data_IF_536246648248
#
_entry.id   IF_536246648248
#
_cell.length_a   1.000
_cell.length_b   1.000
_cell.length_c   1.000
_cell.angle_alpha   90.00
_cell.angle_beta   90.00
_cell.angle_gamma   90.00
#
_symmetry.space_group_name_H-M   'P 1'
#
loop_
_entity.id
_entity.type
_entity.pdbx_description
1 polymer ?
#
# COMPACT_ATOMS: atom_id res chain seq x y z
N UNK A 1 -31.89 21.49 -24.76
CA UNK A 1 -31.16 22.13 -24.89
C UNK A 1 -29.83 22.09 -25.35
N UNK A 2 -29.36 23.51 -26.29
CA UNK A 2 -27.62 23.40 -26.97
C UNK A 2 -26.65 23.05 -25.55
N UNK A 3 -27.38 23.43 -24.55
CA UNK A 3 -26.04 22.92 -22.94
C UNK A 3 -26.26 21.61 -22.58
N UNK A 4 -27.12 21.20 -23.23
CA UNK A 4 -27.99 19.45 -22.31
C UNK A 4 -26.60 18.65 -23.61
N UNK A 5 -26.81 18.85 -24.94
CA UNK A 5 -26.33 18.39 -25.80
C UNK A 5 -24.63 18.26 -25.60
N UNK A 6 -24.08 19.45 -25.91
CA UNK A 6 -22.22 19.69 -25.27
C UNK A 6 -21.81 19.02 -23.79
N UNK A 7 -23.09 19.14 -22.87
CA UNK A 7 -22.54 17.78 -21.96
C UNK A 7 -22.46 16.44 -21.73
N UNK A 8 -23.60 16.62 -22.26
CA UNK A 8 -23.61 14.71 -22.89
C UNK A 8 -22.46 14.07 -24.08
N UNK A 9 -22.17 15.14 -24.76
CA UNK A 9 -20.90 14.82 -25.70
C UNK A 9 -19.61 14.62 -24.52
N UNK A 10 -19.40 15.45 -23.97
CA UNK A 10 -18.25 15.72 -23.01
C UNK A 10 -18.28 14.48 -21.83
N UNK A 11 -18.89 13.85 -21.47
CA UNK A 11 -19.53 12.46 -20.53
C UNK A 11 -19.45 11.38 -21.52
N UNK A 12 -19.79 11.39 -22.33
CA UNK A 12 -19.50 10.54 -23.74
C UNK A 12 -17.41 10.12 -23.93
N UNK A 13 -17.42 11.22 -23.99
CA UNK A 13 -15.48 11.40 -24.55
C UNK A 13 -15.05 11.33 -22.85
N UNK A 14 -15.28 11.85 -21.87
CA UNK A 14 -14.35 11.40 -20.90
C UNK A 14 -14.90 9.69 -20.40
N UNK A 15 -15.84 9.40 -20.86
CA UNK A 15 -15.93 7.89 -20.19
C UNK A 15 -15.04 6.87 -21.26
N UNK A 16 -15.03 7.10 -22.86
CA UNK A 16 -14.37 6.68 -23.49
C UNK A 16 -12.81 7.05 -23.45
N UNK A 17 -12.52 8.04 -23.22
CA UNK A 17 -10.92 8.20 -22.21
C UNK A 17 -10.91 7.18 -21.06
N UNK A 18 -11.59 7.25 -20.12
CA UNK A 18 -11.84 6.86 -18.91
C UNK A 18 -11.57 4.97 -18.91
N UNK A 19 -12.39 4.31 -20.16
CA UNK A 19 -12.43 3.39 -20.75
C UNK A 19 -10.71 2.63 -21.11
N UNK A 20 -10.12 3.48 -22.04
CA UNK A 20 -8.68 3.28 -22.78
C UNK A 20 -7.79 3.79 -21.63
N UNK A 21 -7.78 4.58 -20.22
CA UNK A 21 -7.08 4.36 -19.24
C UNK A 21 -7.02 3.28 -18.18
N UNK A 22 -8.20 2.52 -18.31
CA UNK A 22 -8.14 1.06 -18.04
C UNK A 22 -7.48 -0.02 -18.53
N UNK A 23 -7.09 0.24 -19.22
CA UNK A 23 -6.23 -0.83 -20.37
C UNK A 23 -4.63 -0.52 -20.13
N UNK A 24 -4.78 0.68 -19.91
CA UNK A 24 -3.05 1.06 -19.87
C UNK A 24 -2.37 0.23 -18.65
N UNK A 25 -0.84 -0.48 -18.83
CA UNK A 25 -0.11 -0.20 -17.61
C UNK A 25 -0.17 0.81 -16.67
N UNK A 26 -0.50 0.44 -15.66
CA UNK A 26 -0.13 1.85 -14.69
C UNK A 26 1.03 2.16 -14.26
N UNK A 27 1.38 3.34 -14.30
CA UNK A 27 2.45 3.82 -14.17
C UNK A 27 3.43 3.50 -12.70
N UNK A 28 4.50 3.44 -12.62
CA UNK A 28 5.25 3.31 -11.64
C UNK A 28 5.15 3.92 -10.60
N UNK A 29 5.01 3.62 -9.09
CA UNK A 29 5.03 4.42 -7.98
C UNK A 29 6.08 5.62 -8.05
N UNK A 30 7.04 5.72 -8.70
CA UNK A 30 8.09 6.28 -8.52
C UNK A 30 8.65 6.43 -9.93
N UNK A 31 8.75 7.46 -10.73
CA UNK A 31 9.75 7.67 -12.07
C UNK A 31 9.84 9.23 -11.86
N UNK A 32 11.25 9.41 -13.38
CA UNK A 32 11.50 10.87 -12.75
C UNK A 32 11.60 11.02 -14.45
N UNK A 33 11.06 12.28 -14.44
CA UNK A 33 11.18 13.11 -15.81
C UNK A 33 11.87 14.06 -15.63
N UNK A 34 12.77 13.87 -17.17
CA UNK A 34 13.78 15.35 -17.24
C UNK A 34 12.84 15.94 -18.48
N UNK A 35 12.92 16.96 -18.23
CA UNK A 35 12.81 18.23 -19.48
C UNK A 35 10.97 18.32 -19.47
N UNK A 36 10.63 18.93 -20.24
CA UNK A 36 9.15 19.40 -20.60
C UNK A 36 7.94 17.97 -20.88
N UNK A 37 6.94 17.53 -19.90
CA UNK A 37 5.87 16.52 -20.04
C UNK A 37 5.23 17.15 -21.18
N UNK A 38 5.62 16.79 -22.64
CA UNK A 38 4.51 16.40 -23.74
C UNK A 38 4.40 15.24 -24.22
N UNK A 39 4.14 15.49 -25.61
CA UNK A 39 3.67 13.98 -26.33
C UNK A 39 4.30 12.85 -26.42
N UNK A 40 5.58 12.87 -26.25
CA UNK A 40 6.69 12.09 -26.26
C UNK A 40 7.69 12.18 -24.71
N UNK A 41 7.57 11.82 -23.77
CA UNK A 41 8.30 11.69 -22.96
C UNK A 41 8.64 10.36 -22.52
N UNK A 42 9.61 10.15 -21.77
CA UNK A 42 10.28 9.08 -21.48
C UNK A 42 10.51 9.34 -19.93
N UNK A 43 9.93 7.97 -18.97
CA UNK A 43 10.27 7.82 -17.89
C UNK A 43 10.94 6.87 -17.13
N UNK A 44 11.71 7.01 -16.07
CA UNK A 44 12.59 5.97 -16.14
C UNK A 44 12.11 5.74 -14.42
N UNK A 45 11.76 4.37 -14.48
CA UNK A 45 11.17 3.69 -13.11
C UNK A 45 12.16 3.91 -12.24
N UNK A 46 11.85 4.63 -10.64
CA UNK A 46 12.91 4.59 -9.94
C UNK A 46 12.49 3.46 -8.78
N UNK A 47 11.63 2.59 -9.30
CA UNK A 47 10.98 1.64 -8.02
C UNK A 47 12.36 0.48 -8.26
N UNK A 48 12.85 0.34 -10.07
CA UNK A 48 13.40 -0.83 -10.08
C UNK A 48 14.92 -0.94 -9.53
N UNK A 49 15.54 0.18 -9.21
CA UNK A 49 16.69 0.81 -9.35
C UNK A 49 17.35 0.70 -7.71
N UNK A 50 17.02 1.55 -6.85
CA UNK A 50 17.24 1.54 -5.03
C UNK A 50 16.30 0.78 -4.56
N UNK A 51 15.29 0.05 -4.35
CA UNK A 51 14.52 -0.52 -4.16
C UNK A 51 14.26 -1.80 -3.64
N UNK A 52 15.34 -2.53 -2.70
CA UNK A 52 14.87 -3.73 -1.72
C UNK A 52 14.81 -4.33 -2.68
N UNK A 53 15.51 -5.45 -2.38
CA UNK A 53 15.34 -6.95 -3.31
C UNK A 53 14.22 -7.39 -1.99
N UNK A 54 13.44 -8.04 -2.57
CA UNK A 54 12.66 -9.15 -1.56
C UNK A 54 13.49 -10.23 -1.91
N UNK A 55 14.61 -10.23 -0.48
CA UNK A 55 15.30 -11.69 -0.30
C UNK A 55 13.64 -12.75 -0.27
N UNK A 56 13.57 -13.24 -1.44
CA UNK A 56 12.97 -14.59 -1.50
C UNK A 56 13.49 -15.94 -0.12
N UNK A 57 15.00 -15.83 -0.13
CA UNK A 57 15.21 -16.84 0.57
C UNK A 57 15.29 -16.48 2.58
N UNK A 58 14.76 -14.96 2.79
CA UNK A 58 15.09 -14.70 3.99
C UNK A 58 13.50 -14.31 4.18
N UNK A 59 12.27 -14.67 3.78
CA UNK A 59 11.17 -14.20 4.22
C UNK A 59 10.83 -12.45 4.69
N UNK A 60 12.01 -11.83 3.86
CA UNK A 60 12.19 -10.22 4.48
C UNK A 60 11.75 -9.27 3.41
N UNK A 61 10.64 -8.56 3.71
CA UNK A 61 9.82 -7.58 3.09
C UNK A 61 11.05 -6.07 3.65
N UNK A 62 10.82 -5.08 3.01
CA UNK A 62 10.91 -3.55 3.18
C UNK A 62 9.90 -2.68 2.45
N UNK A 63 9.81 -1.38 3.37
CA UNK A 63 9.44 -0.43 2.94
C UNK A 63 9.66 1.05 3.54
N UNK A 64 9.65 1.82 3.63
CA UNK A 64 9.83 3.23 4.51
C UNK A 64 9.22 3.08 5.89
N UNK A 65 9.95 3.39 6.99
CA UNK A 65 9.68 3.16 7.80
C UNK A 65 9.27 5.03 8.64
N UNK A 66 7.52 4.66 9.39
CA UNK A 66 7.13 6.23 9.03
C UNK A 66 6.57 6.17 10.56
N UNK A 67 6.14 5.21 11.76
CA UNK A 67 6.05 5.46 13.07
C UNK A 67 6.62 4.38 13.34
N UNK A 68 7.41 4.62 14.62
CA UNK A 68 8.08 3.80 15.35
C UNK A 68 7.87 2.91 16.23
N UNK A 69 8.21 1.33 16.35
CA UNK A 69 7.60 0.62 17.41
C UNK A 69 7.70 -0.81 16.59
N UNK A 70 8.31 -1.97 17.48
CA UNK A 70 8.25 -3.31 16.93
C UNK A 70 6.73 -3.95 17.15
N UNK A 71 6.14 -4.25 15.91
CA UNK A 71 4.97 -4.94 16.72
C UNK A 71 5.18 -7.31 16.15
N UNK A 72 4.46 -7.71 16.49
CA UNK A 72 4.41 -9.45 16.16
C UNK A 72 3.24 -9.66 16.44
N UNK A 73 2.82 -10.36 14.75
CA UNK A 73 0.73 -11.04 15.06
C UNK A 73 0.46 -11.53 13.83
N UNK A 74 -0.51 -12.20 13.99
CA UNK A 74 -1.04 -12.04 12.99
C UNK A 74 -1.66 -10.71 12.36
N UNK A 75 -1.48 -10.83 10.77
CA UNK A 75 -1.98 -9.84 9.70
C UNK A 75 -3.42 -10.58 9.06
N UNK A 76 -4.43 -9.11 9.22
CA UNK A 76 -5.25 -9.21 7.82
C UNK A 76 -4.63 -8.09 6.67
N UNK A 77 -5.16 -9.23 6.17
CA UNK A 77 -5.02 -8.06 4.36
C UNK A 77 -6.24 -7.69 4.05
N UNK A 78 -6.45 -6.42 4.09
CA UNK A 78 -7.84 -5.71 3.93
C UNK A 78 -7.40 -4.54 2.82
N UNK A 79 -8.75 -4.68 1.71
CA UNK A 79 -8.82 -4.27 0.48
C UNK A 79 -9.30 -2.48 1.36
N UNK A 80 -10.73 -2.57 1.64
CA UNK A 80 -11.44 -1.46 2.46
C UNK A 80 -12.01 -1.91 3.75
N UNK A 81 -12.19 -0.81 4.44
CA UNK A 81 -12.35 -1.12 6.02
C UNK A 81 -13.80 -1.01 6.45
N UNK A 82 -14.36 -0.89 5.44
CA UNK A 82 -16.48 -0.90 5.61
C UNK A 82 -16.99 -1.99 5.39
N UNK A 83 -16.24 -2.96 4.12
CA UNK A 83 -16.76 -4.29 4.39
C UNK A 83 -16.24 -5.67 4.78
N UNK A 84 -15.13 -5.19 5.49
CA UNK A 84 -14.12 -5.93 6.47
C UNK A 84 -13.76 -5.86 7.43
N UNK A 85 -14.75 -6.64 9.01
CA UNK A 85 -14.33 -6.86 10.07
C UNK A 85 -12.60 -6.18 10.77
N UNK A 86 -12.29 -5.33 11.15
CA UNK A 86 -11.25 -4.94 12.07
C UNK A 86 -11.66 -4.95 13.10
N UNK A 87 -11.04 -5.88 14.13
CA UNK A 87 -10.97 -6.10 15.63
C UNK A 87 -9.54 -5.31 16.55
N UNK A 88 -10.10 -4.96 17.36
CA UNK A 88 -8.86 -4.37 18.03
C UNK A 88 -7.38 -4.97 18.56
N UNK A 89 -6.53 -4.35 18.29
CA UNK A 89 -5.14 -4.60 18.28
C UNK A 89 -4.68 -6.01 17.20
N UNK A 90 -5.55 -5.87 15.76
CA UNK A 90 -5.31 -6.31 14.37
C UNK A 90 -3.91 -5.48 14.09
N UNK A 91 -2.71 -6.27 13.35
CA UNK A 91 -1.73 -5.75 12.01
C UNK A 91 -2.59 -6.09 10.41
N UNK A 92 -2.55 -4.55 10.10
CA UNK A 92 -3.45 -4.83 9.15
C UNK A 92 -2.18 -4.39 7.60
N UNK A 93 -2.37 -5.32 6.89
CA UNK A 93 -1.51 -4.62 5.25
C UNK A 93 -2.57 -4.14 4.44
N UNK A 94 -2.67 -3.18 3.59
CA UNK A 94 -3.61 -2.99 3.02
C UNK A 94 -2.45 -2.29 1.57
N UNK A 95 -3.29 -2.46 0.56
CA UNK A 95 -3.05 -1.37 -0.89
C UNK A 95 -2.45 0.23 -0.30
N UNK A 96 -3.64 0.86 0.11
CA UNK A 96 -3.57 2.37 0.31
C UNK A 96 -4.69 2.51 1.43
N UNK A 97 -4.55 4.12 1.95
CA UNK A 97 -5.58 4.27 2.70
C UNK A 97 -6.06 5.42 2.11
N UNK A 98 -7.11 5.68 2.55
CA UNK A 98 -8.06 7.04 2.59
C UNK A 98 -8.86 7.26 3.67
N UNK A 99 -9.39 8.14 4.00
CA UNK A 99 -10.00 9.01 4.83
C UNK A 99 -11.23 8.29 5.53
N UNK A 100 -11.67 7.47 5.06
CA UNK A 100 -12.60 6.06 5.60
C UNK A 100 -12.04 5.16 6.88
N UNK A 101 -10.81 5.14 6.83
CA UNK A 101 -9.97 4.80 7.54
C UNK A 101 -9.58 5.27 8.99
N UNK A 102 -9.87 6.40 8.96
CA UNK A 102 -9.63 7.04 10.17
C UNK A 102 -10.74 6.36 11.38
N UNK A 103 -11.46 5.81 11.18
CA UNK A 103 -12.45 5.67 12.29
C UNK A 103 -11.46 4.02 13.23
N UNK A 104 -10.74 3.16 11.80
CA UNK A 104 -10.29 2.32 12.52
C UNK A 104 -8.82 2.09 12.67
N UNK A 105 -8.27 3.12 12.19
CA UNK A 105 -7.20 3.55 13.51
C UNK A 105 -6.89 3.39 14.42
N UNK A 106 -7.54 3.65 15.31
CA UNK A 106 -7.61 3.58 16.71
C UNK A 106 -7.63 1.55 17.49
N UNK A 107 -7.92 1.41 16.30
CA UNK A 107 -7.89 -0.50 16.90
C UNK A 107 -7.10 -0.82 16.18
N UNK A 108 -5.99 -0.51 15.97
CA UNK A 108 -4.83 -1.20 14.97
C UNK A 108 -3.73 -1.36 16.16
N UNK A 109 -3.47 -2.52 16.24
CA UNK A 109 -2.06 -2.72 16.73
C UNK A 109 -0.55 -2.34 15.89
N UNK A 110 -0.83 -2.34 14.22
CA UNK A 110 0.25 -2.01 13.53
C UNK A 110 -0.10 -2.02 12.14
N UNK A 111 0.16 -1.01 10.90
CA UNK A 111 -0.11 -1.07 9.77
C UNK A 111 1.34 -1.18 8.78
N UNK A 112 0.52 -1.58 7.90
CA UNK A 112 1.75 -2.01 6.55
C UNK A 112 0.80 -1.53 5.07
N UNK A 113 1.65 -0.43 4.34
CA UNK A 113 0.95 -0.32 3.58
C UNK A 113 1.72 -0.36 2.23
N UNK A 114 0.88 -0.55 1.01
CA UNK A 114 2.00 -1.31 -0.35
C UNK A 114 2.46 0.01 -0.59
N UNK A 115 1.14 1.03 -1.15
CA UNK A 115 1.32 2.69 -1.94
C UNK A 115 1.11 3.42 -0.75
N UNK A 116 2.54 4.37 -0.40
CA UNK A 116 1.93 5.36 0.21
C UNK A 116 3.46 6.00 0.19
N UNK A 117 3.47 7.18 1.02
CA UNK A 117 4.84 8.01 1.26
C UNK A 117 5.28 8.16 2.96
N UNK A 118 5.89 9.18 3.23
CA UNK A 118 5.73 9.66 4.49
C UNK A 118 4.90 11.13 4.92
N UNK A 119 4.49 11.37 3.15
CA UNK A 119 3.61 12.70 3.60
C UNK A 119 2.37 11.91 3.28
N UNK A 120 1.91 10.62 2.97
CA UNK A 120 0.69 10.01 2.57
C UNK A 120 0.06 10.22 4.06
N UNK A 121 -1.82 10.04 3.86
CA UNK A 121 -2.57 9.82 5.02
C UNK A 121 -2.00 8.65 5.82
N UNK A 122 -2.32 7.99 5.62
CA UNK A 122 -1.76 6.66 6.44
C UNK A 122 -0.71 7.68 7.34
N UNK A 123 0.82 7.57 6.81
CA UNK A 123 1.63 8.39 7.59
C UNK A 123 1.54 9.15 8.43
N UNK A 124 0.75 9.81 8.46
CA UNK A 124 0.84 11.57 8.96
C UNK A 124 -0.46 10.62 10.19
N UNK A 125 -1.82 10.04 9.65
CA UNK A 125 -1.90 9.70 11.14
C UNK A 125 -1.82 8.65 11.90
N UNK A 126 -0.99 7.31 11.11
CA UNK A 126 0.12 6.66 12.21
C UNK A 126 0.91 7.46 13.47
N UNK A 127 1.44 8.59 12.81
CA UNK A 127 2.42 9.36 13.13
C UNK A 127 1.72 9.57 14.76
N UNK A 128 0.53 10.47 14.65
CA UNK A 128 -0.43 11.25 15.37
C UNK A 128 -1.29 10.24 16.55
N UNK A 129 -1.48 8.85 16.27
CA UNK A 129 -1.92 8.37 16.91
C UNK A 129 -1.05 6.82 17.04
N UNK A 130 0.51 7.23 17.19
CA UNK A 130 1.10 6.55 17.85
C UNK A 130 1.42 4.78 17.17
N UNK A 131 1.17 4.51 15.90
CA UNK A 131 0.93 2.92 15.51
C UNK A 131 2.11 3.14 14.46
N UNK A 132 3.02 1.91 14.83
CA UNK A 132 3.93 1.28 14.65
C UNK A 132 3.40 1.09 13.10
N UNK A 133 4.45 1.87 12.12
CA UNK A 133 3.95 2.08 10.92
C UNK A 133 5.36 1.50 9.47
N UNK A 134 4.82 1.12 8.53
CA UNK A 134 5.53 1.15 7.50
C UNK A 134 4.71 1.40 6.12
N UNK A 135 5.23 1.78 5.04
CA UNK A 135 4.28 2.49 3.87
C UNK A 135 5.65 2.31 2.91
N UNK A 136 4.83 2.23 1.65
CA UNK A 136 5.37 2.02 0.74
C UNK A 136 6.34 0.12 0.01
N UNK A 137 5.57 -0.39 0.90
CA UNK A 137 6.08 -2.05 0.97
C UNK A 137 5.52 -2.82 -0.57
N UNK A 138 6.52 -2.90 -1.30
CA UNK A 138 5.77 -3.51 -2.99
C UNK A 138 5.54 -4.44 -2.58
N UNK A 139 4.29 -4.87 -3.57
CA UNK A 139 3.47 -5.98 -3.15
C UNK A 139 3.39 -6.72 -2.17
N UNK A 140 3.16 -5.79 -0.88
CA UNK A 140 2.52 -6.19 -0.01
C UNK A 140 1.64 -7.38 0.07
N UNK A 141 0.12 -6.55 -0.88
CA UNK A 141 -1.12 -7.42 -0.36
C UNK A 141 -1.13 -8.70 -1.50
N UNK A 142 -0.03 -8.66 -1.93
CA UNK A 142 0.05 -10.04 -2.59
C UNK A 142 1.16 -11.38 -2.41
N UNK A 143 2.31 -10.23 -1.21
CA UNK A 143 3.21 -11.06 -0.93
C UNK A 143 2.93 -11.62 0.77
N UNK A 144 2.11 -11.05 1.09
CA UNK A 144 1.63 -11.20 2.69
C UNK A 144 0.20 -11.85 2.24
N UNK A 145 -0.32 -12.59 3.45
CA UNK A 145 -1.99 -12.84 2.92
C UNK A 145 -2.43 -13.01 4.34
N UNK A 146 -3.68 -13.10 4.89
CA UNK A 146 -4.54 -12.80 5.83
C UNK A 146 -4.20 -14.12 6.69
N UNK A 147 -3.48 -14.19 7.63
CA UNK A 147 -3.10 -15.39 8.86
C UNK A 147 -1.63 -15.57 8.98
N UNK A 148 -0.90 -15.02 8.12
CA UNK A 148 0.32 -14.80 8.37
C UNK A 148 0.91 -14.36 9.42
N UNK A 149 1.97 -14.84 10.40
CA UNK A 149 2.12 -14.24 11.45
C UNK A 149 3.28 -13.51 11.06
N UNK A 150 3.49 -12.32 11.56
CA UNK A 150 4.57 -11.65 11.14
C UNK A 150 5.63 -10.87 12.35
N UNK A 151 6.68 -10.10 12.18
CA UNK A 151 7.20 -9.28 12.89
C UNK A 151 7.90 -8.41 12.05
N UNK A 152 7.45 -6.96 12.27
CA UNK A 152 7.97 -5.63 11.67
C UNK A 152 8.44 -4.69 12.52
N UNK A 153 9.31 -4.13 12.46
CA UNK A 153 10.06 -2.52 12.94
C UNK A 153 9.83 -1.85 12.10
N UNK A 154 8.51 -0.96 12.49
CA UNK A 154 8.02 0.78 11.78
C UNK A 154 9.97 1.61 12.12
N UNK A 155 10.48 1.67 12.89
CA UNK A 155 11.72 2.55 12.47
C UNK A 155 12.52 2.22 11.90
N UNK A 156 12.83 0.78 11.73
CA UNK A 156 13.66 0.32 10.60
C UNK A 156 13.23 0.03 8.81
N UNK A 157 11.85 0.13 9.01
CA UNK A 157 11.31 -0.62 7.52
C UNK A 157 11.31 -1.85 7.40
N UNK A 158 11.55 -2.73 8.15
CA UNK A 158 12.25 -4.34 8.35
C UNK A 158 10.57 -5.14 8.57
N UNK A 159 10.21 -6.01 7.69
CA UNK A 159 9.52 -6.54 7.70
C UNK A 159 9.37 -8.50 7.64
N UNK A 160 9.44 -8.87 8.76
CA UNK A 160 9.61 -10.75 8.71
C UNK A 160 9.02 -11.40 8.96
N UNK A 161 8.38 -12.02 7.60
CA UNK A 161 7.63 -13.22 8.01
C UNK A 161 7.85 -14.66 8.23
N UNK A 162 7.28 -14.99 9.22
CA UNK A 162 7.50 -15.91 10.64
C UNK A 162 6.98 -17.36 9.89
N UNK A 163 7.78 -18.27 9.64
CA UNK A 163 7.21 -19.54 9.38
C UNK A 163 7.56 -20.50 10.34
N UNK A 164 5.85 -20.60 11.03
CA UNK A 164 5.55 -21.90 12.04
C UNK A 164 6.04 -23.24 11.40
N UNK A 165 6.85 -23.79 11.07
CA UNK A 165 7.53 -25.29 11.17
C UNK A 165 6.52 -26.31 11.70
N UNK A 166 5.48 -26.60 11.28
CA UNK A 166 4.41 -27.55 12.09
C UNK A 166 5.20 -28.91 12.60
N UNK A 167 5.94 -28.85 13.74
CA UNK A 167 6.46 -30.03 14.35
C UNK A 167 5.11 -30.94 14.32
N UNK A 168 4.86 -31.90 13.56
CA UNK A 168 3.81 -33.22 13.85
C UNK A 168 4.87 -33.84 14.90
N UNK A 169 4.73 -33.95 15.88
CA UNK A 169 4.88 -35.10 16.66
C UNK A 169 4.25 -36.27 16.94
N UNK A 170 4.69 -37.24 15.88
CA UNK A 170 4.23 -38.46 15.87
C UNK A 170 4.01 -39.11 17.45
#
# INVERSE_FOLDING_TARGET
SIIDTNIKKIIEIRKKNYDIYKQLTPLPNRFLTKGFIGENFFFQDLTSSEIIQHDEKKNLLRGTPCSKGIVRGFIKVIANPVNEKIEKDDIVVTKSTDPSWVMVFPLLKGLIVEVGSLLSHSAIISRELGIPSIVGVSNATQLLKTGDYIEFDGSTGIIHKIEFKKTFEE
#
